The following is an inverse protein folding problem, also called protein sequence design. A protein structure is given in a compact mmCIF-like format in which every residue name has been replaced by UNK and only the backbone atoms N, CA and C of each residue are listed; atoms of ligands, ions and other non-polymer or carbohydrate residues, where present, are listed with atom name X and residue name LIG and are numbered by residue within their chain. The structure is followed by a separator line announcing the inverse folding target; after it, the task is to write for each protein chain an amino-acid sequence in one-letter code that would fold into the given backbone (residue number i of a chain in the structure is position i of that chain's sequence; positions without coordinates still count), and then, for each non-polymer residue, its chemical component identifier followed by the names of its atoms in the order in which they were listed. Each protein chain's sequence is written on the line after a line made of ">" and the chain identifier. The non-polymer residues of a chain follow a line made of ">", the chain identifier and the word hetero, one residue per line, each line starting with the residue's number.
data_IF_469043374517
#
_entry.id   IF_469043374517
#
_cell.length_a   1.000
_cell.length_b   1.000
_cell.length_c   1.000
_cell.angle_alpha   90.00
_cell.angle_beta   90.00
_cell.angle_gamma   90.00
#
_symmetry.space_group_name_H-M   'P 1'
#
loop_
_entity.id
_entity.type
_entity.pdbx_description
1 polymer ?
#
# COMPACT_ATOMS: atom_id res chain seq x y z
N UNK A 1 -5.32 14.81 -1.64
CA UNK A 1 -6.41 13.82 -0.52
C UNK A 1 -5.87 12.92 -1.55
N UNK A 2 -5.78 11.28 -1.14
CA UNK A 2 -6.15 9.98 -1.76
C UNK A 2 -7.82 9.78 -1.99
N UNK A 3 -7.55 9.69 -3.42
CA UNK A 3 -9.26 9.71 -3.98
C UNK A 3 -9.80 8.40 -4.09
N UNK A 4 -10.28 7.81 -2.69
CA UNK A 4 -10.91 6.72 -2.63
C UNK A 4 -9.64 5.32 -1.97
N UNK A 5 -9.46 5.66 -1.44
CA UNK A 5 -8.71 4.70 -0.03
C UNK A 5 -9.78 3.29 -0.12
N UNK A 6 -8.83 2.15 -0.27
CA UNK A 6 -9.08 0.67 -0.81
C UNK A 6 -9.23 -0.11 0.31
N UNK A 7 -7.89 0.04 0.30
CA UNK A 7 -6.91 -0.75 1.99
C UNK A 7 -6.77 -0.14 3.05
N UNK A 8 -6.41 -0.83 3.90
CA UNK A 8 -5.83 -0.17 5.16
C UNK A 8 -5.54 -1.40 6.08
N UNK A 9 -4.45 -1.71 6.36
CA UNK A 9 -3.62 -2.69 7.33
C UNK A 9 -2.92 -2.33 8.47
N UNK A 10 -2.71 -2.62 9.57
CA UNK A 10 -1.49 -2.57 10.53
C UNK A 10 -0.06 -2.84 9.94
N UNK A 11 0.82 -1.66 10.17
CA UNK A 11 1.91 -2.30 9.90
C UNK A 11 2.95 -3.02 11.13
N UNK A 12 2.12 -3.44 12.36
CA UNK A 12 2.41 -4.07 13.26
C UNK A 12 3.65 -2.96 14.48
N UNK A 13 3.65 -1.66 14.39
CA UNK A 13 4.60 -0.92 14.60
C UNK A 13 3.63 0.41 15.21
N UNK A 14 2.63 0.38 15.03
CA UNK A 14 1.93 1.49 15.01
C UNK A 14 1.48 2.19 13.97
N UNK A 15 2.02 2.12 12.96
CA UNK A 15 1.61 2.80 12.08
C UNK A 15 0.58 1.65 10.58
N UNK A 16 0.52 1.97 9.59
CA UNK A 16 -0.70 1.90 8.70
C UNK A 16 0.18 1.80 7.37
N UNK A 17 -0.26 0.74 6.31
CA UNK A 17 0.22 0.98 5.49
C UNK A 17 -1.67 1.17 4.47
N UNK A 18 -1.88 1.62 3.68
CA UNK A 18 -2.96 2.01 2.80
C UNK A 18 -2.80 2.26 1.43
N UNK A 19 -3.62 1.66 0.54
CA UNK A 19 -3.63 1.93 -0.83
C UNK A 19 -4.88 2.73 -1.07
N UNK A 20 -4.79 3.90 -2.12
CA UNK A 20 -5.99 4.22 -2.78
C UNK A 20 -5.80 3.75 -3.98
N UNK A 21 -7.52 3.68 -4.71
CA UNK A 21 -7.16 2.59 -5.56
C UNK A 21 -6.89 3.32 -7.00
N UNK A 22 -6.38 4.84 -7.16
CA UNK A 22 -5.56 5.43 -8.10
C UNK A 22 -4.12 4.64 -8.48
N UNK A 23 -3.74 3.54 -7.28
CA UNK A 23 -2.29 3.00 -7.63
C UNK A 23 -1.45 3.39 -6.51
N UNK A 24 -1.24 4.41 -5.50
CA UNK A 24 -0.54 4.70 -4.34
C UNK A 24 -0.71 3.71 -3.41
N UNK A 25 0.40 3.49 -3.14
CA UNK A 25 0.35 2.67 -1.42
C UNK A 25 1.43 3.69 -0.30
N UNK A 26 0.89 3.54 0.57
CA UNK A 26 1.67 4.88 1.70
C UNK A 26 1.73 3.94 2.69
N UNK A 27 2.75 4.42 3.54
CA UNK A 27 2.73 4.12 5.22
C UNK A 27 2.24 5.58 6.05
N UNK A 28 1.36 5.25 6.96
CA UNK A 28 0.46 6.59 7.77
C UNK A 28 0.95 6.13 8.89
N UNK A 29 1.18 7.61 9.62
CA UNK A 29 0.32 7.50 10.98
C UNK A 29 0.00 9.00 11.77
N UNK A 30 -0.04 9.37 12.71
CA UNK A 30 -0.74 10.67 13.07
C UNK A 30 0.27 11.45 13.28
N UNK A 31 1.27 10.82 13.39
CA UNK A 31 2.88 12.11 13.98
C UNK A 31 3.36 12.55 12.62
N UNK A 32 3.78 11.93 11.73
CA UNK A 32 4.76 12.18 10.23
C UNK A 32 3.47 11.96 9.37
N UNK A 33 4.05 13.18 8.29
CA UNK A 33 3.69 13.16 6.85
C UNK A 33 3.74 11.36 6.28
N UNK A 34 2.53 11.17 5.80
CA UNK A 34 2.28 9.51 4.42
C UNK A 34 4.07 9.93 3.78
N UNK A 35 4.28 8.16 4.07
CA UNK A 35 5.47 7.89 3.35
C UNK A 35 4.75 6.77 1.79
N UNK A 36 5.16 7.93 0.38
CA UNK A 36 5.17 6.89 -0.56
C UNK A 36 5.82 5.54 -0.51
N UNK A 37 5.41 4.26 -0.74
CA UNK A 37 6.10 3.47 -0.82
C UNK A 37 6.19 2.49 -2.06
N UNK A 38 4.66 3.05 -3.32
CA UNK A 38 4.79 3.05 -4.14
C UNK A 38 3.52 3.68 -4.95
N UNK A 39 3.77 4.10 -6.02
CA UNK A 39 3.23 4.98 -6.80
C UNK A 39 2.82 4.53 -8.71
N UNK A 40 2.16 3.93 -8.95
CA UNK A 40 1.45 3.11 -9.76
C UNK A 40 1.02 4.05 -10.29
N UNK A 41 0.22 5.41 -10.28
CA UNK A 41 -0.91 6.25 -10.91
C UNK A 41 -0.50 6.42 -12.51
N UNK A 42 0.85 6.62 -12.63
CA UNK A 42 1.84 7.44 -14.11
C UNK A 42 1.23 5.88 -15.00
N UNK A 43 1.15 5.03 -14.62
CA UNK A 43 1.50 3.50 -15.53
C UNK A 43 -0.07 3.22 -15.64
N UNK A 44 -0.85 3.71 -14.92
CA UNK A 44 -2.26 3.01 -15.13
C UNK A 44 -2.70 2.08 -14.46
N UNK A 45 -1.88 1.39 -13.75
CA UNK A 45 -2.03 0.50 -12.53
C UNK A 45 -2.63 1.00 -11.22
N UNK A 46 -3.63 -0.04 -11.11
CA UNK A 46 -4.41 0.84 -10.08
C UNK A 46 -4.60 -0.50 -8.56
N UNK A 47 -4.52 -0.16 -7.58
CA UNK A 47 -4.38 -1.16 -5.91
C UNK A 47 -5.31 -0.70 -5.19
N UNK A 48 -5.80 -2.22 -5.14
CA UNK A 48 -7.22 -2.69 -4.44
C UNK A 48 -6.96 -2.69 -2.98
N UNK A 49 -7.63 -2.92 -2.05
CA UNK A 49 -7.68 -3.24 -0.35
C UNK A 49 -6.11 -4.74 -0.97
N UNK A 50 -5.53 -4.22 -0.19
CA UNK A 50 -4.16 -4.62 0.32
C UNK A 50 -3.79 -5.82 1.48
N UNK A 51 -3.09 -6.87 1.15
CA UNK A 51 -2.51 -7.35 2.78
C UNK A 51 -1.14 -7.09 3.24
N UNK A 52 -0.53 -7.15 4.51
CA UNK A 52 0.25 -6.90 5.09
C UNK A 52 0.57 -8.11 6.10
N UNK A 53 1.30 -9.01 5.78
CA UNK A 53 1.54 -10.14 6.57
C UNK A 53 2.75 -9.87 7.27
N UNK A 54 2.61 -9.22 8.88
CA UNK A 54 3.50 -8.33 9.43
C UNK A 54 5.30 -9.70 9.55
N UNK A 55 4.99 -10.90 10.08
CA UNK A 55 5.88 -11.60 10.56
C UNK A 55 6.90 -11.86 9.38
N UNK A 56 6.62 -11.84 7.64
CA UNK A 56 6.98 -11.59 7.03
C UNK A 56 7.56 -10.67 6.11
N UNK A 57 7.37 -9.32 6.30
CA UNK A 57 7.14 -7.81 6.09
C UNK A 57 6.79 -7.97 4.46
N UNK A 58 5.73 -8.87 4.48
CA UNK A 58 5.06 -9.14 2.82
C UNK A 58 3.88 -8.08 2.58
N UNK A 59 3.83 -7.41 1.82
CA UNK A 59 3.00 -6.61 1.26
C UNK A 59 2.55 -7.11 -0.07
N UNK A 60 1.24 -7.77 -0.35
CA UNK A 60 0.73 -7.97 -1.61
C UNK A 60 -0.09 -6.97 -1.64
N UNK A 61 -0.56 -6.73 -3.01
CA UNK A 61 -1.15 -6.13 -3.68
C UNK A 61 -2.25 -6.50 -5.16
N UNK A 62 -3.01 -7.02 -4.96
CA UNK A 62 -3.90 -6.88 -6.32
C UNK A 62 -4.01 -5.68 -6.99
N UNK A 63 -3.87 -5.77 -8.43
CA UNK A 63 -3.42 -4.95 -9.08
C UNK A 63 -4.66 -4.93 -10.49
N UNK A 64 -5.66 -3.88 -10.91
CA UNK A 64 -6.49 -3.75 -12.15
C UNK A 64 -5.01 -2.95 -12.96
N UNK A 65 -5.71 -3.34 -14.61
CA UNK A 65 -4.75 -2.72 -15.46
C UNK A 65 -3.67 -4.06 -15.93
N UNK A 66 -2.87 -4.17 -14.74
CA UNK A 66 -1.74 -5.33 -14.51
C UNK A 66 -2.66 -6.88 -14.52
N UNK A 67 -3.94 -6.99 -14.10
CA UNK A 67 -3.83 -8.35 -13.89
C UNK A 67 -3.41 -9.03 -12.90
N UNK A 68 -2.57 -9.33 -12.14
CA UNK A 68 -2.11 -10.03 -11.48
C UNK A 68 -1.65 -9.52 -9.89
N UNK A 69 -1.65 -10.23 -8.87
CA UNK A 69 -0.96 -10.11 -7.65
C UNK A 69 0.49 -9.76 -7.30
N UNK A 70 0.95 -8.82 -7.07
CA UNK A 70 2.04 -8.33 -6.63
C UNK A 70 3.02 -8.35 -5.25
N UNK A 71 3.87 -9.15 -4.83
CA UNK A 71 4.62 -8.70 -3.39
C UNK A 71 5.15 -8.13 -3.26
N UNK A 72 5.54 -7.18 -2.74
CA UNK A 72 7.09 -6.65 -2.17
C UNK A 72 7.15 -7.09 -0.67
N UNK A 73 8.26 -7.12 -0.45
CA UNK A 73 8.77 -6.66 0.68
C UNK A 73 9.07 -5.69 1.47
N UNK A 74 8.60 -5.06 2.67
CA UNK A 74 8.34 -3.68 3.15
C UNK A 74 9.73 -3.86 3.89
N UNK A 75 10.80 -2.73 3.55
CA UNK A 75 12.06 -2.61 4.26
C UNK A 75 11.80 -1.55 5.14
N UNK A 76 11.48 -1.33 5.81
CA UNK A 76 11.42 -0.08 6.94
C UNK A 76 12.56 -0.51 8.37
N UNK A 77 13.26 0.49 8.30
CA UNK A 77 14.00 0.69 9.91
C UNK A 77 13.25 0.94 11.19
#
# INVERSE_FOLDING_TARGET
>A
MSEGIDGLKPDGKGNYIISDWQGKVQLVNTEKKPEVLLNTTKAGINAADIEFIIDQKLLLIPTFGANCVVAYRVLTE
#
